data_IF_973639634182
#
_entry.id   IF_973639634182
#
_cell.length_a   1.000
_cell.length_b   1.000
_cell.length_c   1.000
_cell.angle_alpha   90.00
_cell.angle_beta   90.00
_cell.angle_gamma   90.00
#
_symmetry.space_group_name_H-M   'P 1'
#
loop_
_entity.id
_entity.type
_entity.pdbx_description
1 polymer ?
#
# COMPACT_ATOMS: atom_id res chain seq x y z
N UNK A 1 -7.36 -24.94 2.22
CA UNK A 1 -7.24 -24.63 1.10
C UNK A 1 -6.87 -26.12 0.62
N UNK A 2 -6.32 -26.10 -0.56
CA UNK A 2 -6.34 -27.17 -1.60
C UNK A 2 -4.86 -27.58 -1.51
N UNK A 3 -4.43 -28.51 -0.76
CA UNK A 3 -2.42 -28.65 -0.87
C UNK A 3 -1.62 -28.46 -1.86
N UNK A 4 -2.62 -28.74 -3.18
CA UNK A 4 -1.76 -28.31 -4.29
C UNK A 4 -1.77 -26.43 -4.40
N UNK A 5 -2.51 -25.82 -4.15
CA UNK A 5 -2.39 -24.50 -4.02
C UNK A 5 -1.16 -23.81 -2.98
N UNK A 6 -1.17 -24.20 -2.30
CA UNK A 6 -0.48 -24.22 -1.03
C UNK A 6 1.56 -24.49 -1.59
N UNK A 7 1.46 -25.45 -2.35
CA UNK A 7 2.96 -25.54 -2.75
C UNK A 7 2.71 -25.04 -4.16
N UNK A 8 1.88 -24.53 -4.57
CA UNK A 8 1.94 -23.76 -5.67
C UNK A 8 2.59 -22.39 -5.25
N UNK A 9 2.03 -21.65 -4.00
CA UNK A 9 2.37 -20.87 -3.70
C UNK A 9 3.85 -20.71 -2.97
N UNK A 10 4.30 -21.40 -2.23
CA UNK A 10 5.73 -21.72 -1.97
C UNK A 10 6.77 -21.65 -3.11
N UNK A 11 6.24 -22.17 -3.97
CA UNK A 11 7.42 -22.23 -5.13
C UNK A 11 6.91 -20.89 -6.24
N UNK A 12 6.17 -20.27 -5.73
CA UNK A 12 6.24 -19.03 -6.93
C UNK A 12 7.45 -18.47 -7.35
N UNK A 13 7.73 -18.17 -7.08
CA UNK A 13 9.25 -17.33 -7.07
C UNK A 13 10.47 -17.90 -7.90
N UNK A 14 10.20 -19.45 -7.73
CA UNK A 14 10.91 -20.08 -8.57
C UNK A 14 10.71 -20.94 -9.71
N UNK A 15 9.08 -20.65 -9.76
CA UNK A 15 8.10 -20.84 -11.29
C UNK A 15 8.64 -19.83 -12.38
N UNK A 16 8.89 -20.14 -13.53
CA UNK A 16 8.85 -19.19 -15.09
C UNK A 16 7.55 -18.50 -15.10
N UNK A 17 7.34 -17.78 -16.50
CA UNK A 17 6.72 -16.83 -16.09
C UNK A 17 5.39 -17.37 -16.24
N UNK A 18 5.25 -18.19 -17.42
CA UNK A 18 4.11 -19.01 -17.83
C UNK A 18 3.60 -19.02 -16.82
N UNK A 19 4.30 -20.63 -15.86
CA UNK A 19 3.35 -20.81 -14.56
C UNK A 19 3.28 -19.97 -13.81
N UNK A 20 4.06 -19.16 -13.18
CA UNK A 20 3.38 -18.06 -12.65
C UNK A 20 2.47 -16.99 -12.92
N UNK A 21 1.67 -16.63 -13.93
CA UNK A 21 0.23 -16.92 -14.74
C UNK A 21 -0.48 -17.78 -14.16
N UNK A 22 -0.26 -19.03 -15.17
CA UNK A 22 -0.90 -20.00 -14.39
C UNK A 22 -1.86 -20.02 -13.03
N UNK A 23 -0.80 -19.86 -12.39
CA UNK A 23 -1.08 -19.65 -11.04
C UNK A 23 -1.23 -18.53 -10.61
N UNK A 24 -1.25 -17.27 -10.35
CA UNK A 24 -2.05 -16.59 -10.32
C UNK A 24 -3.75 -16.60 -10.88
N UNK A 25 -3.96 -16.87 -12.35
CA UNK A 25 -5.25 -17.67 -12.50
C UNK A 25 -5.85 -18.65 -12.08
N UNK A 26 -5.50 -19.54 -11.44
CA UNK A 26 -5.61 -20.24 -10.62
C UNK A 26 -6.12 -19.97 -9.21
N UNK A 27 -5.14 -19.27 -8.81
CA UNK A 27 -5.95 -18.03 -7.06
C UNK A 27 -6.99 -17.52 -7.87
N UNK A 28 -7.37 -16.69 -8.46
CA UNK A 28 -8.08 -15.99 -9.10
C UNK A 28 -9.80 -17.07 -9.02
N UNK A 29 -9.84 -17.99 -9.98
CA UNK A 29 -10.41 -18.54 -9.72
C UNK A 29 -10.83 -19.30 -9.35
N UNK A 30 -10.22 -20.13 -7.84
CA UNK A 30 -10.74 -20.11 -7.12
C UNK A 30 -11.00 -19.47 -5.73
N UNK A 31 -10.70 -17.58 -5.84
CA UNK A 31 -11.16 -16.76 -5.02
C UNK A 31 -12.87 -16.59 -5.68
N UNK A 32 -13.08 -16.93 -7.09
CA UNK A 32 -14.44 -16.16 -7.36
C UNK A 32 -15.24 -17.42 -7.51
N UNK A 33 -14.67 -18.30 -7.34
CA UNK A 33 -15.62 -19.55 -7.25
C UNK A 33 -16.45 -20.08 -5.75
N UNK A 34 -15.65 -19.27 -4.43
CA UNK A 34 -16.40 -18.82 -2.93
C UNK A 34 -15.62 -18.13 -2.63
N UNK A 35 -15.84 -16.63 -2.66
CA UNK A 35 -15.77 -15.28 -2.27
C UNK A 35 -15.27 -15.72 -0.95
N UNK A 36 -16.32 -15.30 -0.26
CA UNK A 36 -16.70 -15.10 1.37
C UNK A 36 -15.76 -16.11 2.03
N UNK A 37 -15.62 -17.77 1.42
CA UNK A 37 -14.78 -18.71 1.93
C UNK A 37 -13.71 -17.79 1.92
N UNK A 38 -12.84 -17.90 0.83
CA UNK A 38 -11.47 -17.38 0.33
C UNK A 38 -11.28 -16.01 1.41
N UNK A 39 -11.97 -15.46 1.48
CA UNK A 39 -11.73 -14.32 2.20
C UNK A 39 -11.54 -14.16 3.77
N UNK A 40 -12.24 -15.27 3.96
CA UNK A 40 -12.39 -16.11 6.07
C UNK A 40 -10.81 -16.48 5.80
N UNK A 41 -10.92 -17.26 4.67
CA UNK A 41 -9.07 -18.31 4.89
C UNK A 41 -7.93 -16.81 4.67
N UNK A 42 -8.06 -15.74 4.18
CA UNK A 42 -6.72 -14.94 3.75
C UNK A 42 -6.69 -14.20 6.07
N UNK A 43 -8.40 -14.09 6.10
CA UNK A 43 -8.46 -13.41 7.58
C UNK A 43 -7.86 -13.87 8.49
N UNK A 44 -8.25 -15.22 8.44
CA UNK A 44 -8.58 -15.96 9.98
C UNK A 44 -7.31 -16.86 9.98
N UNK A 45 -6.10 -16.99 9.09
CA UNK A 45 -4.86 -17.71 9.78
C UNK A 45 -3.79 -17.00 10.22
N UNK A 46 -3.43 -17.38 11.27
CA UNK A 46 -1.89 -17.27 11.57
C UNK A 46 -0.99 -17.43 10.07
N UNK A 47 -0.95 -16.11 9.48
CA UNK A 47 0.20 -16.73 8.35
C UNK A 47 1.66 -16.04 8.75
N UNK A 48 2.23 -16.65 8.50
CA UNK A 48 3.67 -16.07 8.06
C UNK A 48 3.23 -15.13 7.23
N UNK A 49 2.64 -13.55 7.65
CA UNK A 49 2.04 -12.53 6.93
C UNK A 49 3.00 -11.99 5.45
N UNK A 50 4.34 -12.73 5.79
CA UNK A 50 5.09 -11.84 4.88
C UNK A 50 5.50 -12.32 3.08
N UNK A 51 4.90 -13.53 3.07
CA UNK A 51 5.36 -15.15 1.49
C UNK A 51 4.12 -14.59 0.71
N UNK A 52 3.24 -14.39 1.11
CA UNK A 52 1.91 -15.51 0.17
C UNK A 52 1.21 -14.24 -0.18
N UNK A 53 0.63 -13.26 0.41
CA UNK A 53 -0.08 -12.33 0.54
C UNK A 53 0.16 -11.39 -0.81
N UNK A 54 1.43 -11.19 -0.99
CA UNK A 54 1.77 -10.59 -2.46
C UNK A 54 1.27 -11.60 -3.42
N UNK A 55 1.37 -12.59 -3.61
CA UNK A 55 0.85 -13.52 -4.74
C UNK A 55 -0.75 -13.34 -4.92
N UNK A 56 -1.24 -13.56 -3.72
CA UNK A 56 -2.53 -13.29 -3.40
C UNK A 56 -2.99 -11.82 -4.38
N UNK A 57 -2.57 -10.59 -4.04
CA UNK A 57 -2.93 -9.90 -4.25
C UNK A 57 -2.92 -9.14 -5.47
N UNK A 58 -1.61 -9.53 -6.34
CA UNK A 58 -1.81 -9.60 -7.49
C UNK A 58 -2.50 -10.24 -8.59
N UNK A 59 -3.09 -11.48 -7.82
CA UNK A 59 -3.66 -12.71 -8.18
C UNK A 59 -5.26 -11.52 -8.25
N UNK A 60 -5.99 -11.21 -7.34
CA UNK A 60 -7.03 -10.57 -7.62
C UNK A 60 -6.93 -9.36 -7.88
N UNK A 61 -5.63 -8.41 -8.18
CA UNK A 61 -5.89 -6.97 -8.85
C UNK A 61 -6.16 -7.24 -10.38
N UNK A 62 -6.12 -8.51 -10.84
CA UNK A 62 -6.34 -9.52 -12.41
C UNK A 62 -8.07 -8.79 -12.57
N UNK A 63 -8.70 -8.90 -11.41
CA UNK A 63 -10.35 -8.35 -11.06
C UNK A 63 -10.41 -7.11 -9.68
N UNK A 64 -10.86 -6.23 -10.82
CA UNK A 64 -10.72 -5.33 -9.71
C UNK A 64 -12.00 -5.29 -9.60
N UNK A 65 -13.19 -5.64 -10.39
CA UNK A 65 -14.37 -5.53 -10.42
C UNK A 65 -14.99 -6.61 -9.21
N UNK A 66 -14.65 -7.67 -9.37
CA UNK A 66 -15.23 -8.40 -8.48
C UNK A 66 -14.81 -8.03 -6.74
N UNK A 67 -13.45 -7.75 -6.96
CA UNK A 67 -12.52 -7.46 -5.78
C UNK A 67 -12.09 -6.10 -5.12
N UNK A 68 -12.67 -5.65 -6.24
CA UNK A 68 -12.41 -3.60 -4.99
C UNK A 68 -13.03 -3.83 -3.57
N UNK A 69 -14.12 -4.05 -3.38
CA UNK A 69 -14.90 -3.77 -1.67
C UNK A 69 -13.74 -4.90 -0.91
N UNK A 70 -13.26 -6.06 -1.73
CA UNK A 70 -12.13 -6.69 -0.53
C UNK A 70 -11.24 -5.02 -0.65
N UNK A 71 -9.90 -4.96 -1.66
CA UNK A 71 -9.25 -4.41 -1.42
C UNK A 71 -9.52 -2.91 -0.72
N UNK A 72 -10.59 -2.18 -1.00
CA UNK A 72 -11.39 -1.21 -0.02
C UNK A 72 -11.04 -1.82 1.44
N UNK A 73 -11.85 -2.57 2.13
CA UNK A 73 -11.84 -3.19 3.78
C UNK A 73 -10.60 -3.35 3.75
N UNK A 74 -9.77 -4.06 2.84
CA UNK A 74 -8.40 -4.45 3.46
C UNK A 74 -7.71 -3.27 4.11
N UNK A 75 -7.49 -2.47 3.26
CA UNK A 75 -6.98 -1.23 3.56
C UNK A 75 -7.25 -0.85 4.85
N UNK A 76 -8.51 -0.86 5.37
CA UNK A 76 -9.47 0.01 6.55
C UNK A 76 -8.87 -1.40 7.79
N UNK A 77 -9.11 -2.39 7.20
CA UNK A 77 -8.29 -3.44 8.33
C UNK A 77 -7.14 -3.30 8.70
N UNK A 78 -6.62 -3.01 7.45
CA UNK A 78 -5.27 -2.72 7.90
C UNK A 78 -4.37 -2.17 9.11
N UNK A 79 -5.38 -0.69 8.66
CA UNK A 79 -4.62 0.75 10.01
C UNK A 79 -6.10 0.23 10.95
N UNK A 80 -7.44 -0.53 10.82
CA UNK A 80 -7.76 -1.00 12.26
C UNK A 80 -6.70 -1.64 12.89
N UNK A 81 -6.34 -2.56 12.26
CA UNK A 81 -5.40 -3.75 13.23
C UNK A 81 -4.03 -3.04 13.46
N UNK A 82 -3.66 -1.93 13.13
CA UNK A 82 -2.62 -0.99 13.33
C UNK A 82 -2.27 -0.24 14.38
N UNK A 83 -3.48 -0.09 14.77
CA UNK A 83 -3.89 1.00 16.11
C UNK A 83 -3.79 0.42 17.14
N UNK A 84 -3.78 -1.16 16.87
CA UNK A 84 -4.04 -2.13 18.26
C UNK A 84 -2.85 -2.62 18.41
N UNK A 85 -1.84 -2.64 17.47
CA UNK A 85 -0.69 -3.39 17.66
C UNK A 85 0.48 -2.35 18.03
N UNK A 86 1.48 -3.29 19.10
CA UNK A 86 2.83 -2.58 19.51
C UNK A 86 3.85 -2.35 18.03
N UNK A 87 3.62 -2.89 17.23
CA UNK A 87 4.24 -2.86 15.85
C UNK A 87 3.33 -2.36 14.75
N UNK A 88 3.03 -1.17 14.54
CA UNK A 88 1.93 -0.66 13.10
C UNK A 88 2.70 -0.51 12.52
N UNK A 89 3.60 -0.53 12.19
CA UNK A 89 4.85 -0.78 10.48
C UNK A 89 5.12 -2.13 10.12
N UNK A 90 5.07 -2.70 10.67
CA UNK A 90 4.92 -4.31 10.41
C UNK A 90 3.46 -4.54 10.01
N UNK A 91 2.49 -4.04 10.22
CA UNK A 91 1.17 -4.30 9.66
C UNK A 91 0.87 -3.56 8.50
N UNK A 92 1.35 -2.36 8.25
CA UNK A 92 1.01 -1.33 7.57
C UNK A 92 1.78 -1.23 6.23
N UNK A 93 3.30 -2.01 6.26
CA UNK A 93 4.05 -2.51 5.11
C UNK A 93 3.58 -2.94 4.24
N UNK A 94 2.22 -4.00 4.42
CA UNK A 94 1.46 -4.53 3.62
C UNK A 94 0.94 -3.77 2.44
N UNK A 95 0.49 -2.57 2.71
CA UNK A 95 0.62 -1.55 1.95
C UNK A 95 0.82 -1.31 0.55
N UNK A 96 2.33 -1.66 0.66
CA UNK A 96 3.08 -2.06 -0.29
C UNK A 96 2.38 -2.98 -1.34
N UNK A 97 1.53 -3.88 -1.13
CA UNK A 97 1.06 -5.09 -1.89
C UNK A 97 -0.26 -4.34 -2.73
N UNK A 98 -0.88 -3.02 -2.27
CA UNK A 98 -1.48 -1.98 -3.68
C UNK A 98 -1.11 -1.77 -4.58
N UNK A 99 0.16 -1.58 -4.79
CA UNK A 99 0.75 -1.15 -5.88
C UNK A 99 0.50 -1.78 -7.30
N UNK A 100 -0.20 -3.32 -6.70
CA UNK A 100 -0.73 -4.30 -7.98
C UNK A 100 -1.45 -3.89 -8.42
N UNK A 101 -2.66 -2.72 -8.27
CA UNK A 101 -3.87 -2.17 -8.55
C UNK A 101 -3.48 -1.23 -8.97
N UNK A 102 -4.19 -0.89 -10.61
CA UNK A 102 -3.43 -0.12 -11.87
C UNK A 102 -4.27 0.92 -11.46
N UNK A 103 -4.57 1.75 -10.97
CA UNK A 103 -5.14 3.04 -10.63
C UNK A 103 -6.13 3.45 -11.50
N UNK A 104 -5.79 3.61 -12.97
CA UNK A 104 -6.36 3.92 -13.73
C UNK A 104 -7.79 2.78 -14.43
N UNK A 105 -7.69 1.84 -14.12
CA UNK A 105 -8.76 0.73 -14.23
C UNK A 105 -9.10 0.36 -12.96
N UNK A 106 -9.01 1.18 -11.57
CA UNK A 106 -10.10 0.90 -10.31
C UNK A 106 -10.84 2.19 -10.11
N UNK A 107 -11.99 1.57 -10.50
CA UNK A 107 -12.81 2.36 -10.56
C UNK A 107 -13.47 3.05 -8.84
N UNK A 108 -12.92 2.81 -7.96
CA UNK A 108 -12.94 3.00 -6.75
C UNK A 108 -11.38 3.72 -6.18
N UNK A 109 -10.89 4.08 -6.96
CA UNK A 109 -9.44 4.97 -6.34
C UNK A 109 -9.90 5.90 -5.38
N UNK A 110 -11.01 6.72 -5.59
CA UNK A 110 -11.14 7.84 -4.87
C UNK A 110 -11.38 7.63 -3.18
N UNK A 111 -11.99 6.37 -3.62
CA UNK A 111 -12.21 5.63 -1.69
C UNK A 111 -10.72 5.32 -1.27
N UNK A 112 -9.90 4.60 -1.89
CA UNK A 112 -8.33 4.45 -1.16
C UNK A 112 -7.90 6.00 -1.03
N UNK A 113 -8.07 7.13 -2.10
CA UNK A 113 -7.32 8.44 -1.64
C UNK A 113 -7.90 9.00 -0.15
N UNK A 114 -9.19 8.91 -0.28
CA UNK A 114 -9.89 8.95 1.00
C UNK A 114 -9.91 8.81 2.38
N UNK A 115 -9.20 7.48 2.52
CA UNK A 115 -8.97 6.26 3.54
C UNK A 115 -7.13 7.00 4.02
N UNK A 116 -6.57 7.10 2.70
CA UNK A 116 -5.22 7.35 2.68
C UNK A 116 -4.82 8.60 3.47
N UNK A 117 -5.88 9.36 2.87
CA UNK A 117 -5.78 11.06 2.96
C UNK A 117 -6.28 11.22 4.56
N UNK A 118 -7.34 10.38 5.14
CA UNK A 118 -7.42 10.82 6.54
C UNK A 118 -6.27 10.41 7.64
N UNK A 119 -5.03 9.61 6.73
CA UNK A 119 -3.98 9.11 7.73
C UNK A 119 -2.80 10.36 7.95
N UNK A 120 -2.98 10.84 6.87
CA UNK A 120 -2.03 12.48 6.66
C UNK A 120 -1.82 13.29 8.06
N UNK A 121 -3.00 12.77 8.99
CA UNK A 121 -3.45 14.08 9.87
C UNK A 121 -3.10 13.02 11.03
N UNK A 122 -3.09 11.58 10.99
CA UNK A 122 -2.42 10.64 12.19
C UNK A 122 -1.68 11.23 13.42
N UNK A 123 -1.75 11.05 14.63
CA UNK A 123 -0.71 11.69 15.21
C UNK A 123 0.44 10.71 15.56
N UNK A 124 0.27 9.30 14.77
CA UNK A 124 1.62 8.25 14.66
C UNK A 124 1.97 8.42 13.56
N UNK A 125 3.71 9.01 13.68
CA UNK A 125 4.24 9.18 12.60
C UNK A 125 4.17 8.05 11.48
N UNK A 126 4.13 6.51 11.97
CA UNK A 126 4.01 5.09 11.07
C UNK A 126 3.11 5.56 10.08
N UNK A 127 1.55 6.19 10.54
CA UNK A 127 0.35 6.21 9.68
C UNK A 127 0.48 7.22 8.85
N UNK A 128 1.14 8.27 8.80
CA UNK A 128 1.01 9.55 7.71
C UNK A 128 2.57 8.85 7.27
N UNK A 129 3.54 8.46 7.68
CA UNK A 129 4.41 7.75 6.63
C UNK A 129 3.94 6.49 5.69
N UNK A 130 3.50 5.52 6.00
CA UNK A 130 2.49 4.43 5.43
C UNK A 130 1.82 4.79 4.25
N UNK A 131 0.79 5.77 5.02
CA UNK A 131 -0.22 6.29 4.11
C UNK A 131 0.29 6.98 3.07
N UNK A 132 1.41 8.29 2.94
CA UNK A 132 2.13 8.56 2.04
C UNK A 132 2.66 7.89 1.13
N UNK A 133 2.85 7.04 1.63
CA UNK A 133 4.19 5.98 0.37
C UNK A 133 2.75 5.62 -0.62
N UNK A 134 1.84 5.00 0.14
CA UNK A 134 0.71 4.36 -0.99
C UNK A 134 0.46 5.61 -1.75
N UNK A 135 -0.44 6.70 -1.13
CA UNK A 135 -0.97 8.08 -2.07
C UNK A 135 -0.91 8.08 -3.25
N UNK A 136 0.66 8.67 -3.81
CA UNK A 136 0.97 9.13 -5.18
C UNK A 136 0.45 8.29 -5.92
N UNK A 137 0.43 7.06 -5.92
CA UNK A 137 -0.23 6.03 -7.09
C UNK A 137 -1.42 6.45 -7.12
N UNK A 138 -2.43 6.50 -6.37
CA UNK A 138 -3.94 7.01 -6.27
C UNK A 138 -4.29 7.95 -6.37
N UNK A 139 -3.13 9.53 -6.08
CA UNK A 139 -3.87 10.69 -6.19
C UNK A 139 -4.05 11.32 -7.85
N UNK A 140 -4.93 12.11 -8.00
CA UNK A 140 -5.28 12.59 -9.49
C UNK A 140 -4.83 13.91 -9.36
N UNK A 141 -3.84 14.50 -10.44
CA UNK A 141 -3.79 15.85 -10.50
C UNK A 141 -4.47 16.84 -10.23
N UNK A 142 -5.36 16.65 -10.16
CA UNK A 142 -6.58 17.92 -9.69
C UNK A 142 -7.62 17.88 -8.73
N UNK A 143 -6.63 16.48 -7.74
CA UNK A 143 -7.38 16.61 -6.10
C UNK A 143 -6.20 17.42 -5.65
N UNK A 144 -6.38 18.85 -5.40
CA UNK A 144 -5.96 19.45 -4.85
C UNK A 144 -6.31 19.66 -3.30
N UNK A 145 -7.44 19.23 -2.69
CA UNK A 145 -7.63 18.70 -1.41
C UNK A 145 -6.58 17.85 -0.94
N UNK A 146 -6.04 16.77 -1.35
CA UNK A 146 -5.24 15.63 -0.98
C UNK A 146 -4.04 16.33 -1.36
N UNK A 147 -3.58 17.00 -2.26
CA UNK A 147 -2.34 17.69 -2.43
C UNK A 147 -2.14 18.67 -1.46
N UNK A 148 -2.78 19.41 -0.99
CA UNK A 148 -2.73 20.59 -0.05
C UNK A 148 -2.51 19.77 1.39
N UNK A 149 -3.01 18.57 1.86
CA UNK A 149 -2.93 17.37 2.84
C UNK A 149 -1.49 17.53 2.76
N UNK A 150 -0.73 16.77 1.43
CA UNK A 150 0.81 15.92 1.77
C UNK A 150 1.42 17.19 1.43
N UNK A 151 0.80 18.59 1.36
CA UNK A 151 2.11 19.69 0.94
C UNK A 151 2.33 20.29 2.99
N UNK A 152 1.27 20.09 3.28
CA UNK A 152 1.40 20.37 4.63
C UNK A 152 2.15 19.64 5.43
N UNK A 153 2.72 18.47 5.16
CA UNK A 153 3.94 17.12 5.62
C UNK A 153 5.02 17.70 5.20
N UNK A 154 5.45 18.57 4.35
CA UNK A 154 6.56 19.31 4.32
C UNK A 154 6.64 20.08 5.55
N UNK A 155 6.07 20.46 6.67
CA UNK A 155 5.97 20.65 7.87
C UNK A 155 6.18 20.10 8.87
N UNK A 156 6.09 18.37 9.00
CA UNK A 156 6.28 17.05 9.64
C UNK A 156 7.46 17.94 10.87
N UNK A 157 6.76 17.02 11.54
CA UNK A 157 7.89 16.87 12.83
C UNK A 157 9.06 15.66 12.27
N UNK A 158 8.60 15.17 11.68
CA UNK A 158 9.44 14.04 11.50
C UNK A 158 10.57 14.42 10.21
N UNK A 159 11.33 14.08 10.33
CA UNK A 159 12.63 14.56 8.93
C UNK A 159 12.14 13.81 7.58
N UNK A 160 12.34 12.37 7.76
CA UNK A 160 11.80 11.66 6.95
C UNK A 160 10.46 11.15 6.17
N UNK A 161 9.04 12.13 7.03
CA UNK A 161 7.92 12.36 6.60
C UNK A 161 8.15 13.81 5.21
N UNK A 162 8.56 14.80 5.76
CA UNK A 162 9.19 15.71 5.43
C UNK A 162 9.89 15.51 3.48
N UNK A 163 11.18 14.35 3.83
CA UNK A 163 11.50 13.96 3.10
C UNK A 163 10.81 13.37 1.99
N UNK A 164 10.37 12.21 2.61
CA UNK A 164 9.48 11.25 1.38
C UNK A 164 7.95 12.76 0.88
N UNK A 165 7.96 13.47 1.36
CA UNK A 165 6.61 13.97 0.87
C UNK A 165 7.33 15.22 -0.19
N UNK A 166 7.96 15.55 -0.29
CA UNK A 166 9.14 16.32 -1.16
C UNK A 166 9.32 15.47 -2.57
N UNK A 167 9.85 13.83 -1.95
CA UNK A 167 10.06 13.09 -3.14
C UNK A 167 8.61 12.87 -3.96
N UNK A 168 7.59 12.72 -3.07
CA UNK A 168 6.14 12.09 -3.72
C UNK A 168 6.04 13.24 -4.73
N UNK A 169 5.61 14.75 -3.82
CA UNK A 169 4.81 15.63 -4.59
C UNK A 169 5.70 15.93 -5.81
N UNK A 170 7.24 15.84 -5.63
CA UNK A 170 8.14 15.59 -7.29
C UNK A 170 7.50 15.03 -8.36
N UNK A 171 7.51 13.77 -7.91
CA UNK A 171 7.26 12.58 -8.35
C UNK A 171 5.73 12.74 -9.18
N UNK A 172 5.06 13.35 -8.59
CA UNK A 172 3.72 12.95 -8.96
C UNK A 172 3.87 14.92 -10.23
N UNK A 173 4.65 15.48 -10.04
CA UNK A 173 4.66 17.12 -10.84
C UNK A 173 4.28 18.19 -9.98
N UNK A 174 3.88 18.15 -8.85
CA UNK A 174 2.42 19.03 -8.22
C UNK A 174 3.74 20.24 -6.86
N UNK A 175 4.82 19.71 -7.19
CA UNK A 175 6.01 20.34 -6.15
C UNK A 175 6.27 21.77 -6.72
N UNK A 176 6.15 22.77 -5.69
CA UNK A 176 6.28 24.00 -6.31
C UNK A 176 7.99 24.62 -5.98
N UNK A 177 8.75 24.30 -6.97
CA UNK A 177 10.05 24.83 -5.66
C UNK A 177 10.73 25.79 -5.39
N UNK A 178 9.83 26.82 -5.67
CA UNK A 178 9.98 28.38 -4.79
C UNK A 178 9.42 28.25 -3.34
N UNK A 179 8.24 27.51 -3.27
CA UNK A 179 7.41 27.33 -1.85
C UNK A 179 7.68 25.77 -0.96
N UNK A 180 7.86 25.21 -1.73
CA UNK A 180 7.93 23.48 -1.33
C UNK A 180 9.59 23.03 -1.20
N UNK A 181 10.78 24.17 -0.37
CA UNK A 181 11.33 23.36 -0.62
C UNK A 181 12.08 22.30 0.99
N UNK A 182 12.81 21.68 0.71
CA UNK A 182 13.19 20.54 1.50
C UNK A 182 14.45 21.61 2.19
N UNK A 183 14.43 21.18 3.87
CA UNK A 183 15.85 21.82 4.20
C UNK A 183 17.11 21.24 4.01
N UNK A 184 18.04 21.81 4.04
CA UNK A 184 19.57 21.21 3.79
C UNK A 184 19.73 20.08 5.09
N UNK A 185 19.16 20.33 6.06
CA UNK A 185 19.26 19.09 7.46
C UNK A 185 18.97 17.89 6.85
N UNK A 186 17.55 17.88 6.27
CA UNK A 186 16.71 17.24 5.62
C UNK A 186 17.66 16.04 4.41
N UNK A 187 18.21 16.92 4.13
CA UNK A 187 18.83 16.46 2.35
C UNK A 187 20.19 15.85 2.78
N UNK A 188 20.91 16.50 4.15
CA UNK A 188 21.85 15.40 4.69
C UNK A 188 21.56 14.25 5.12
N UNK A 189 20.31 14.21 5.82
CA UNK A 189 20.13 13.25 6.88
C UNK A 189 20.01 12.09 5.88
N UNK A 190 19.01 12.34 4.41
CA UNK A 190 18.50 11.16 3.84
C UNK A 190 20.06 10.72 2.91
N UNK A 191 20.96 11.58 3.13
CA UNK A 191 22.10 10.33 2.47
C UNK A 191 22.89 9.39 3.48
N UNK A 192 22.85 9.80 4.99
CA UNK A 192 24.03 9.76 6.33
C UNK A 192 22.88 8.38 6.91
N UNK A 193 21.13 8.92 6.70
CA UNK A 193 20.67 7.68 7.76
C UNK A 193 19.64 7.43 7.11
N UNK A 194 18.95 5.58 7.20
CA UNK A 194 18.26 4.68 6.09
C UNK A 194 16.79 6.15 6.80
N UNK A 195 16.27 6.16 5.11
CA UNK A 195 15.03 6.68 5.16
C UNK A 195 14.00 6.15 5.15
N UNK A 196 13.85 4.81 5.35
CA UNK A 196 13.12 3.87 5.19
C UNK A 196 12.84 2.67 6.76
N UNK A 197 13.36 3.73 7.45
CA UNK A 197 13.52 2.82 9.09
C UNK A 197 12.64 3.67 9.55
N UNK A 198 11.61 3.52 10.26
CA UNK A 198 10.49 3.76 11.12
C UNK A 198 10.17 3.27 12.14
N UNK A 199 10.82 2.80 13.30
CA UNK A 199 10.97 2.61 14.85
C UNK A 199 10.43 3.00 15.19
#
# INVERSE_FOLDING_TARGET
MDNNLINKLEKFYDLNDHEKQETLISILNLANDNPKKFINAIQNEKFNRLNNLPIIYEALSKDLDNWADFFITEIERLFETAKQSNTPYSILNHLQEFTFIDPNKFKHRDRIVEILATQLDNENSTFRFCALDLLPDFVKDDDMLTINKMKKLLKDENWRIRYWTYLNLKDIGVLDEQNDKLSWTDRLRSKFLNNLKFQ
#
